data_IF_332981189414
#
_entry.id   IF_332981189414
#
_cell.length_a   1.000
_cell.length_b   1.000
_cell.length_c   1.000
_cell.angle_alpha   90.00
_cell.angle_beta   90.00
_cell.angle_gamma   90.00
#
_symmetry.space_group_name_H-M   'P 1'
#
loop_
_entity.id
_entity.type
_entity.pdbx_description
1 polymer ?
#
# COMPACT_ATOMS: atom_id res chain seq x y z
N UNK A 1 -18.12 -14.48 6.49
CA UNK A 1 -18.43 -13.58 7.77
C UNK A 1 -19.80 -12.64 7.14
N UNK A 2 -20.45 -12.39 8.01
CA UNK A 2 -21.90 -11.62 7.69
C UNK A 2 -20.98 -10.05 8.07
N UNK A 3 -21.80 -9.11 6.98
CA UNK A 3 -21.60 -7.58 6.55
C UNK A 3 -21.33 -7.23 8.61
N UNK A 4 -21.71 -7.38 9.10
CA UNK A 4 -21.99 -6.83 10.84
C UNK A 4 -20.89 -7.23 11.39
N UNK A 5 -20.41 -8.95 11.59
CA UNK A 5 -18.96 -9.15 11.78
C UNK A 5 -17.52 -8.09 11.26
N UNK A 6 -17.88 -7.62 10.48
CA UNK A 6 -16.77 -6.94 9.63
C UNK A 6 -16.78 -5.77 10.19
N UNK A 7 -17.62 -5.15 10.36
CA UNK A 7 -18.25 -3.67 11.03
C UNK A 7 -17.51 -3.99 12.31
N UNK A 8 -17.97 -4.38 13.23
CA UNK A 8 -17.36 -5.34 14.09
C UNK A 8 -16.19 -5.20 14.46
N UNK A 9 -15.48 -5.68 13.83
CA UNK A 9 -13.92 -6.35 13.87
C UNK A 9 -13.29 -5.25 13.31
N UNK A 10 -13.75 -4.10 12.25
CA UNK A 10 -13.15 -2.53 11.86
C UNK A 10 -13.04 -2.02 13.08
N UNK A 11 -14.26 -1.72 14.26
CA UNK A 11 -14.31 -1.04 15.05
C UNK A 11 -13.36 -1.19 16.37
N UNK A 12 -13.54 -2.73 16.40
CA UNK A 12 -12.38 -3.28 17.64
C UNK A 12 -10.65 -3.24 17.21
N UNK A 13 -10.34 -3.12 15.98
CA UNK A 13 -9.03 -2.54 15.39
C UNK A 13 -8.45 -1.07 15.51
N UNK A 14 -9.74 -0.18 15.49
CA UNK A 14 -9.75 1.10 15.55
C UNK A 14 -9.74 1.22 17.27
N UNK A 15 -10.18 0.46 18.35
CA UNK A 15 -9.96 0.59 19.88
C UNK A 15 -8.61 0.57 19.85
N UNK A 16 -8.33 -0.98 19.56
CA UNK A 16 -6.91 -1.50 19.92
C UNK A 16 -5.99 -0.27 19.49
N UNK A 17 -5.84 0.65 18.50
CA UNK A 17 -5.31 1.87 18.25
C UNK A 17 -5.52 2.93 19.32
N UNK A 18 -6.60 3.03 20.03
CA UNK A 18 -6.85 4.23 20.51
C UNK A 18 -5.93 3.84 21.69
N UNK A 19 -6.78 2.34 22.43
CA UNK A 19 -6.11 2.10 24.01
C UNK A 19 -4.89 1.66 23.66
N UNK A 20 -3.93 1.73 22.82
CA UNK A 20 -2.68 1.07 22.55
C UNK A 20 -1.26 1.50 23.96
N UNK A 21 -1.81 3.12 24.23
CA UNK A 21 -0.86 3.36 25.33
C UNK A 21 -1.32 3.35 26.57
N UNK A 22 -2.79 2.08 27.12
CA UNK A 22 -3.37 2.21 28.57
C UNK A 22 -2.97 0.99 29.11
N UNK A 23 -1.92 0.11 28.30
CA UNK A 23 -1.18 -0.82 29.33
C UNK A 23 0.07 -1.42 28.71
N UNK A 24 -0.01 -2.87 28.70
CA UNK A 24 1.13 -4.01 27.98
C UNK A 24 0.12 -4.21 27.05
N UNK A 25 0.63 -4.77 26.28
CA UNK A 25 -0.45 -5.21 24.45
C UNK A 25 -1.19 -6.12 25.06
N UNK A 26 -1.10 -7.01 26.15
CA UNK A 26 -1.74 -8.37 26.38
C UNK A 26 -2.95 -7.96 27.34
N UNK A 27 -2.69 -6.74 27.93
CA UNK A 27 -4.14 -5.73 29.04
C UNK A 27 -4.66 -5.42 27.81
N UNK A 28 -4.75 -4.53 26.96
CA UNK A 28 -5.05 -4.00 25.69
C UNK A 28 -5.79 -4.46 24.95
N UNK A 29 -5.32 -5.94 24.87
CA UNK A 29 -5.87 -7.05 24.11
C UNK A 29 -6.88 -7.51 24.79
N UNK A 30 -7.09 -8.15 26.02
CA UNK A 30 -8.17 -8.09 27.50
C UNK A 30 -9.07 -7.15 27.06
N UNK A 31 -8.68 -6.25 27.34
CA UNK A 31 -9.94 -4.77 27.78
C UNK A 31 -10.41 -4.83 26.15
N UNK A 32 -9.93 -4.69 25.17
CA UNK A 32 -11.29 -4.39 24.16
C UNK A 32 -11.42 -6.19 23.79
N UNK A 33 -11.10 -7.32 24.04
CA UNK A 33 -11.88 -8.37 24.09
C UNK A 33 -13.30 -8.26 25.24
N UNK A 34 -12.99 -7.58 26.04
CA UNK A 34 -13.79 -7.67 27.04
C UNK A 34 -15.19 -6.85 26.31
N UNK A 35 -14.73 -5.44 26.26
CA UNK A 35 -15.46 -4.77 25.35
C UNK A 35 -16.48 -4.85 23.95
N UNK A 36 -15.21 -6.23 23.20
CA UNK A 36 -15.69 -6.71 22.42
C UNK A 36 -16.16 -7.96 22.36
N UNK A 37 -17.44 -8.42 21.14
CA UNK A 37 -18.19 -10.01 21.78
C UNK A 37 -16.75 -10.88 21.44
N UNK A 38 -16.24 -11.86 21.49
CA UNK A 38 -15.08 -12.77 21.47
C UNK A 38 -15.38 -12.97 20.09
N UNK A 39 -16.52 -13.22 19.14
CA UNK A 39 -16.20 -13.35 17.88
C UNK A 39 -15.42 -12.21 17.00
N UNK A 40 -16.22 -10.82 17.23
CA UNK A 40 -15.36 -9.57 16.85
C UNK A 40 -13.89 -9.70 17.45
N UNK A 41 -13.32 -9.93 18.79
CA UNK A 41 -11.74 -10.01 18.53
C UNK A 41 -11.45 -11.17 17.76
N UNK A 42 -11.80 -12.53 17.63
CA UNK A 42 -11.02 -13.42 17.02
C UNK A 42 -10.98 -12.91 15.37
N UNK A 43 -12.18 -11.98 14.87
CA UNK A 43 -12.15 -11.65 13.24
C UNK A 43 -11.49 -10.52 13.70
N UNK A 44 -10.72 -9.73 14.59
CA UNK A 44 -9.25 -8.81 14.56
C UNK A 44 -7.76 -9.64 14.12
N UNK A 45 -7.62 -10.92 14.09
CA UNK A 45 -6.73 -11.49 13.90
C UNK A 45 -6.29 -12.27 15.14
N UNK A 46 -5.36 -12.83 14.61
CA UNK A 46 -4.44 -13.52 15.89
C UNK A 46 -3.81 -12.48 16.75
N UNK A 47 -3.41 -13.18 17.82
CA UNK A 47 -2.57 -12.02 19.11
C UNK A 47 -1.48 -11.47 18.85
N UNK A 48 -0.61 -11.80 17.67
CA UNK A 48 0.38 -11.37 16.96
C UNK A 48 0.04 -9.99 16.18
N UNK A 49 -1.06 -10.37 15.31
CA UNK A 49 -1.55 -9.16 14.79
C UNK A 49 -1.83 -8.10 15.46
N UNK A 50 -3.06 -8.28 16.95
CA UNK A 50 -2.93 -7.03 17.55
C UNK A 50 -1.94 -6.38 18.43
N UNK A 51 -0.98 -7.40 18.72
CA UNK A 51 0.17 -6.83 19.31
C UNK A 51 0.80 -5.57 18.20
N UNK A 52 1.27 -6.20 16.79
CA UNK A 52 1.47 -5.26 16.02
C UNK A 52 0.92 -4.37 15.50
N UNK A 53 -0.25 -4.16 15.60
CA UNK A 53 -1.19 -2.94 15.91
C UNK A 53 -0.81 -2.21 16.82
N UNK A 54 -0.81 -2.67 18.25
CA UNK A 54 -0.63 -2.08 19.57
C UNK A 54 0.86 -1.29 19.34
N UNK A 55 1.80 -2.03 19.35
CA UNK A 55 3.40 -2.07 19.21
C UNK A 55 3.16 -0.46 17.97
N UNK A 56 2.69 -0.69 16.94
CA UNK A 56 2.72 0.59 15.49
C UNK A 56 1.98 1.76 15.88
N UNK A 57 0.76 1.66 17.13
CA UNK A 57 0.29 2.75 17.89
C UNK A 57 0.70 3.02 18.42
N UNK A 58 2.16 2.23 19.50
CA UNK A 58 2.88 2.69 20.00
C UNK A 58 3.71 3.75 19.82
N UNK A 59 4.62 3.14 18.80
CA UNK A 59 5.38 3.87 17.82
C UNK A 59 5.43 5.27 17.82
N UNK A 60 6.12 6.15 17.99
CA UNK A 60 7.04 7.55 17.98
C UNK A 60 6.25 8.07 16.71
N UNK A 61 4.90 8.84 16.71
CA UNK A 61 4.64 9.31 15.51
C UNK A 61 5.69 10.51 15.32
N UNK A 62 6.09 10.67 14.22
CA UNK A 62 6.98 11.70 13.94
C UNK A 62 6.18 13.08 13.88
N UNK A 63 7.00 13.89 13.79
CA UNK A 63 6.18 15.23 14.25
C UNK A 63 5.35 15.50 12.84
N UNK A 64 6.03 15.31 11.81
CA UNK A 64 5.00 15.04 10.31
C UNK A 64 3.82 14.46 10.30
N UNK A 65 3.58 13.36 10.81
CA UNK A 65 2.31 12.61 11.28
C UNK A 65 1.49 13.54 12.04
N UNK A 66 1.83 13.77 12.98
CA UNK A 66 1.45 14.22 14.09
C UNK A 66 0.63 16.07 13.46
N UNK A 67 1.45 16.49 12.79
CA UNK A 67 1.13 17.36 11.92
C UNK A 67 -0.02 17.55 11.11
N UNK A 68 0.14 16.15 10.39
CA UNK A 68 -0.82 15.78 9.06
C UNK A 68 -2.18 15.33 9.56
N UNK A 69 -2.16 15.18 10.85
CA UNK A 69 -3.51 14.34 11.37
C UNK A 69 -4.17 15.46 12.12
N UNK A 70 -3.77 16.92 12.56
CA UNK A 70 -4.40 17.97 12.58
C UNK A 70 -5.23 18.26 11.23
N UNK A 71 -5.20 17.52 10.41
CA UNK A 71 -5.93 18.36 9.06
C UNK A 71 -5.48 19.74 8.60
N UNK A 72 -6.74 20.34 7.85
CA UNK A 72 -5.88 21.50 7.06
C UNK A 72 -5.37 21.46 5.89
N UNK A 73 -4.97 22.80 5.49
CA UNK A 73 -4.49 22.63 4.07
C UNK A 73 -3.08 22.43 3.65
N UNK A 74 -2.96 21.64 2.88
CA UNK A 74 -1.45 21.11 2.32
C UNK A 74 -0.39 22.16 2.56
N UNK A 75 0.53 22.45 2.86
CA UNK A 75 1.23 23.53 2.74
C UNK A 75 2.61 23.30 3.11
N UNK A 76 3.54 24.01 2.57
CA UNK A 76 5.30 24.52 2.99
C UNK A 76 5.51 22.74 2.49
N UNK A 77 6.44 22.03 3.13
CA UNK A 77 7.06 21.16 2.77
C UNK A 77 6.28 20.46 2.05
N UNK A 78 4.89 19.96 2.33
CA UNK A 78 4.42 18.78 1.98
C UNK A 78 3.53 19.48 0.67
N UNK A 79 3.72 20.61 0.57
CA UNK A 79 3.07 21.21 -0.94
C UNK A 79 4.10 21.06 -2.20
N UNK A 80 5.04 20.74 -1.68
CA UNK A 80 6.29 20.26 -3.01
C UNK A 80 5.81 18.89 -3.37
N UNK A 81 5.11 18.05 -2.74
CA UNK A 81 5.58 17.01 -3.47
C UNK A 81 4.20 16.47 -4.11
N UNK A 82 2.88 17.62 -3.77
CA UNK A 82 1.69 17.49 -4.74
C UNK A 82 1.82 18.00 -5.91
N UNK A 83 1.27 17.16 -7.45
CA UNK A 83 1.24 17.91 -7.98
C UNK A 83 -0.36 17.50 -8.80
N UNK A 84 -0.97 18.45 -8.89
CA UNK A 84 -2.78 18.34 -9.27
C UNK A 84 -2.69 18.50 -11.03
N UNK A 85 -3.17 17.67 -11.69
CA UNK A 85 -3.25 17.49 -12.78
C UNK A 85 -4.72 17.33 -13.14
N UNK A 86 -5.31 17.83 -14.42
CA UNK A 86 -6.91 17.54 -14.82
C UNK A 86 -6.70 17.41 -16.18
N UNK A 87 -6.67 16.02 -16.52
CA UNK A 87 -6.80 15.87 -18.16
C UNK A 87 -8.42 15.34 -18.24
N UNK A 88 -8.93 15.77 -19.28
CA UNK A 88 -10.03 16.24 -19.53
C UNK A 88 -11.35 16.37 -18.14
N UNK A 89 -12.33 15.64 -18.52
CA UNK A 89 -13.40 15.46 -17.28
C UNK A 89 -12.65 14.50 -15.86
N UNK A 90 -11.33 13.96 -16.00
CA UNK A 90 -11.28 13.27 -15.24
C UNK A 90 -10.22 13.41 -13.96
N UNK A 91 -10.49 13.55 -12.75
CA UNK A 91 -9.11 14.14 -11.79
C UNK A 91 -8.52 13.67 -11.64
N UNK A 92 -6.56 14.06 -11.89
CA UNK A 92 -6.19 12.88 -11.47
C UNK A 92 -4.89 13.78 -9.86
N UNK A 93 -4.86 13.18 -8.65
CA UNK A 93 -3.80 13.71 -7.83
C UNK A 93 -2.89 13.07 -8.23
N UNK A 94 -1.71 13.65 -7.72
CA UNK A 94 -0.39 12.76 -7.76
C UNK A 94 0.17 13.56 -6.76
N UNK A 95 1.10 12.64 -6.41
CA UNK A 95 1.91 12.95 -4.74
C UNK A 95 3.42 11.96 -5.02
N UNK A 96 4.52 12.47 -5.50
CA UNK A 96 5.89 12.34 -5.78
C UNK A 96 6.73 13.11 -4.75
N UNK A 97 8.10 12.56 -4.57
CA UNK A 97 9.30 13.93 -4.24
C UNK A 97 9.93 13.17 -5.26
N UNK A 98 11.46 13.81 -5.46
CA UNK A 98 12.17 14.23 -6.51
C UNK A 98 13.11 12.79 -6.39
N UNK A 99 13.40 12.31 -4.47
CA UNK A 99 14.33 11.45 -4.88
C UNK A 99 13.39 10.21 -5.29
N UNK A 100 11.96 10.03 -5.37
CA UNK A 100 11.21 9.11 -5.93
C UNK A 100 11.50 9.35 -7.74
N UNK A 101 11.15 10.57 -8.42
CA UNK A 101 11.61 10.24 -9.39
C UNK A 101 12.71 9.88 -9.98
N UNK A 102 13.99 10.28 -9.60
CA UNK A 102 14.79 10.17 -9.52
C UNK A 102 14.86 8.44 -9.82
N UNK A 103 14.26 7.81 -8.46
CA UNK A 103 14.78 5.92 -8.08
C UNK A 103 13.82 5.17 -9.24
N UNK A 104 12.70 6.08 -9.26
CA UNK A 104 11.81 5.40 -10.58
C UNK A 104 13.04 5.29 -12.15
N UNK A 105 13.42 6.75 -12.41
CA UNK A 105 13.73 6.88 -13.41
C UNK A 105 15.20 5.67 -13.61
N UNK A 106 15.42 5.23 -12.45
CA UNK A 106 16.77 4.29 -12.45
C UNK A 106 16.13 2.64 -12.41
N UNK A 107 14.91 2.43 -11.99
CA UNK A 107 14.29 1.53 -12.20
C UNK A 107 14.07 0.69 -12.88
N UNK A 108 14.56 -0.98 -12.56
CA UNK A 108 14.42 -1.75 -14.19
C UNK A 108 12.92 -2.02 -13.95
N UNK A 109 12.58 -2.50 -12.44
CA UNK A 109 11.46 -3.40 -12.09
C UNK A 109 10.68 -2.56 -11.10
N UNK A 110 9.27 -2.63 -11.66
CA UNK A 110 8.04 -1.30 -11.35
C UNK A 110 7.09 -2.11 -11.14
N UNK A 111 6.65 -1.89 -9.63
CA UNK A 111 5.01 -2.92 -9.25
C UNK A 111 4.24 -1.65 -9.14
N UNK A 112 2.90 -2.37 -9.32
CA UNK A 112 2.01 -1.06 -9.80
C UNK A 112 0.75 -2.00 -8.54
N UNK A 113 0.48 -1.08 -7.76
CA UNK A 113 -0.91 -1.74 -6.81
C UNK A 113 -1.78 -0.45 -6.89
N UNK A 114 -3.19 -1.06 -6.83
CA UNK A 114 -4.32 0.15 -6.90
C UNK A 114 -5.13 -0.23 -5.16
N UNK A 115 -5.35 0.39 -4.95
CA UNK A 115 -6.10 0.21 -3.27
C UNK A 115 -7.18 0.82 -3.32
N UNK A 116 -8.43 0.58 -2.66
CA UNK A 116 -9.76 0.67 -3.21
C UNK A 116 -11.16 1.50 -1.68
N UNK A 117 -10.41 0.86 -1.27
CA UNK A 117 -11.01 0.96 0.52
C UNK A 117 -10.55 2.48 1.42
N UNK A 118 -9.53 3.12 0.88
CA UNK A 118 -8.83 4.07 1.27
C UNK A 118 -8.80 5.37 0.82
N UNK A 119 -10.05 5.64 0.07
CA UNK A 119 -9.94 7.06 -0.72
C UNK A 119 -11.24 7.82 -0.28
N UNK A 120 -11.29 9.30 -0.18
CA UNK A 120 -12.29 9.95 -0.40
C UNK A 120 -12.67 10.21 -1.82
N UNK A 121 -13.99 10.48 -1.70
CA UNK A 121 -15.01 10.85 -3.06
C UNK A 121 -14.29 12.26 -3.29
N UNK A 122 -14.07 12.65 -4.62
CA UNK A 122 -14.67 11.44 -5.51
C UNK A 122 -14.28 10.91 -6.46
N UNK A 123 -13.26 10.48 -5.74
CA UNK A 123 -11.84 9.09 -5.87
C UNK A 123 -12.43 7.82 -5.88
N UNK A 124 -11.85 6.79 -6.85
CA UNK A 124 -12.39 5.61 -7.01
C UNK A 124 -11.12 4.26 -6.64
N UNK A 125 -10.20 5.20 -6.58
CA UNK A 125 -8.94 3.96 -6.65
C UNK A 125 -7.47 5.10 -5.72
N UNK A 126 -7.04 4.83 -4.95
CA UNK A 126 -5.22 5.17 -4.95
C UNK A 126 -4.52 4.00 -5.70
N UNK A 127 -3.45 4.45 -6.84
CA UNK A 127 -2.89 4.03 -7.47
C UNK A 127 -2.18 4.14 -6.82
N UNK A 128 -0.51 3.26 -6.92
CA UNK A 128 0.58 3.36 -6.40
C UNK A 128 1.40 2.70 -7.37
N UNK A 129 2.89 3.70 -7.37
CA UNK A 129 4.20 2.98 -8.30
C UNK A 129 4.86 2.56 -7.22
N UNK A 130 5.83 1.54 -7.20
CA UNK A 130 7.13 1.01 -6.39
C UNK A 130 8.07 0.45 -7.24
N UNK A 131 9.20 0.65 -6.68
CA UNK A 131 10.77 -0.02 -7.23
C UNK A 131 11.23 -0.50 -5.95
N UNK A 132 12.08 -1.54 -6.20
CA UNK A 132 13.56 -1.79 -5.60
C UNK A 132 14.39 -0.56 -5.45
N UNK A 133 14.63 -0.23 -4.01
CA UNK A 133 15.53 0.44 -4.19
C UNK A 133 16.62 -0.01 -3.33
N UNK A 134 17.96 -0.22 -3.93
CA UNK A 134 19.38 -0.10 -3.32
C UNK A 134 20.22 0.69 -2.55
N UNK A 135 19.87 0.42 -1.48
CA UNK A 135 21.17 1.58 -0.31
C UNK A 135 22.22 0.87 0.20
N UNK A 136 22.93 1.54 0.01
CA UNK A 136 24.28 1.56 0.08
C UNK A 136 24.74 2.10 1.79
N UNK A 137 24.83 0.69 2.44
CA UNK A 137 25.04 1.18 4.13
C UNK A 137 26.43 0.83 4.43
N UNK A 138 26.44 1.54 5.12
CA UNK A 138 28.17 1.76 6.16
C UNK A 138 28.11 1.28 7.75
N UNK A 139 28.45 0.38 7.60
CA UNK A 139 28.19 0.05 9.35
C UNK A 139 29.94 -0.08 9.98
N UNK A 140 30.32 0.95 10.70
CA UNK A 140 31.67 1.16 11.31
C UNK A 140 31.14 1.12 12.62
N UNK A 141 32.14 -0.10 13.45
CA UNK A 141 32.66 -0.06 14.53
C UNK A 141 34.14 0.24 15.36
N UNK A 142 34.19 -0.07 16.45
CA UNK A 142 35.23 0.58 17.05
C UNK A 142 36.55 -0.50 16.27
N UNK A 143 36.10 -1.86 15.82
CA UNK A 143 37.01 -2.67 15.53
C UNK A 143 36.89 -3.28 13.94
N UNK A 144 35.43 -3.11 13.10
CA UNK A 144 35.30 -3.48 12.25
C UNK A 144 34.74 -2.11 10.75
N UNK A 145 35.00 -2.03 9.54
CA UNK A 145 34.02 -1.34 9.25
C UNK A 145 33.67 -1.89 7.78
N UNK A 146 32.33 -2.18 7.53
CA UNK A 146 31.60 -3.16 6.70
C UNK A 146 30.56 -2.18 5.56
N UNK A 147 30.66 -2.47 4.22
CA UNK A 147 29.76 -2.24 3.12
C UNK A 147 28.73 -3.23 2.92
N UNK A 148 27.63 -2.97 3.51
CA UNK A 148 26.37 -4.15 2.50
C UNK A 148 25.21 -3.17 1.67
N UNK A 149 25.00 -3.81 1.19
CA UNK A 149 23.51 -3.73 0.34
C UNK A 149 22.27 -3.93 0.99
N UNK A 150 21.63 -2.72 1.12
CA UNK A 150 20.08 -3.28 1.89
C UNK A 150 19.02 -3.07 0.52
N UNK A 151 18.77 -3.55 -0.15
CA UNK A 151 17.27 -3.77 -1.36
C UNK A 151 16.02 -3.72 -0.07
N UNK A 152 15.47 -2.82 -0.44
CA UNK A 152 14.24 -2.32 0.12
C UNK A 152 13.15 -1.98 -0.62
N UNK A 153 11.94 -2.14 -0.71
CA UNK A 153 10.49 -2.08 -1.90
C UNK A 153 9.84 -0.83 -0.76
N UNK A 154 9.78 0.03 -1.86
CA UNK A 154 9.15 1.39 -1.62
C UNK A 154 8.24 2.04 -2.55
N UNK A 155 7.34 2.82 -2.19
CA UNK A 155 6.13 3.55 -2.70
C UNK A 155 6.86 5.12 -3.27
N UNK A 156 6.99 4.65 -4.69
CA UNK A 156 7.47 6.21 -4.86
C UNK A 156 6.62 7.31 -5.65
N UNK A 157 5.07 6.93 -5.95
CA UNK A 157 4.31 7.33 -6.84
C UNK A 157 3.14 7.12 -5.67
N UNK A 158 2.21 8.05 -5.68
CA UNK A 158 0.62 8.07 -5.48
C UNK A 158 -0.08 8.68 -6.19
N UNK A 159 -1.03 8.40 -6.94
CA UNK A 159 -1.80 8.36 -7.87
C UNK A 159 -3.83 8.66 -6.90
N UNK A 160 -4.70 9.23 -6.98
CA UNK A 160 -5.92 9.19 -6.63
C UNK A 160 -6.39 9.00 -8.01
N UNK A 161 -7.32 8.51 -8.53
CA UNK A 161 -8.30 8.25 -9.70
C UNK A 161 -9.49 7.86 -9.63
N UNK A 162 -10.37 8.80 -10.75
CA UNK A 162 -11.53 8.90 -10.42
C UNK A 162 -12.07 7.61 -10.71
N UNK A 163 -11.47 6.94 -11.76
CA UNK A 163 -11.78 5.90 -12.53
C UNK A 163 -11.18 4.63 -12.72
N UNK A 164 -11.43 3.36 -13.49
CA UNK A 164 -9.92 2.52 -13.31
C UNK A 164 -10.15 2.46 -14.49
N UNK A 165 -10.13 2.84 -16.11
CA UNK A 165 -10.18 3.05 -17.12
C UNK A 165 -8.94 2.55 -17.72
N UNK A 166 -8.63 2.29 -18.65
CA UNK A 166 -7.14 2.23 -19.76
C UNK A 166 -6.37 3.89 -19.78
N UNK A 167 -7.46 4.42 -20.05
CA UNK A 167 -7.70 6.13 -20.45
C UNK A 167 -6.68 6.55 -19.45
N UNK A 168 -7.24 6.45 -17.98
CA UNK A 168 -6.50 6.81 -17.00
C UNK A 168 -5.73 6.69 -16.50
N UNK A 169 -5.00 5.27 -16.61
CA UNK A 169 -3.71 4.79 -16.56
C UNK A 169 -2.50 5.65 -17.31
N UNK A 170 -3.02 5.18 -18.85
CA UNK A 170 -2.25 6.08 -19.99
C UNK A 170 -2.33 7.47 -19.40
N UNK A 171 -3.10 8.04 -18.68
CA UNK A 171 -3.00 9.75 -18.42
C UNK A 171 -1.76 9.74 -17.45
N UNK A 172 -1.71 8.91 -16.58
CA UNK A 172 -0.87 8.23 -14.97
C UNK A 172 0.25 8.54 -15.58
N UNK A 173 0.77 7.68 -16.48
CA UNK A 173 2.09 7.32 -17.35
C UNK A 173 2.43 8.44 -18.19
N UNK A 174 2.05 9.19 -18.89
CA UNK A 174 2.30 10.38 -19.23
C UNK A 174 2.43 11.55 -18.32
N UNK A 175 1.58 11.65 -17.44
CA UNK A 175 2.51 12.65 -16.18
C UNK A 175 3.85 11.76 -15.58
N UNK A 176 3.31 10.83 -15.15
CA UNK A 176 5.10 10.57 -14.72
C UNK A 176 6.19 10.81 -15.97
N UNK A 177 5.85 10.51 -17.29
CA UNK A 177 7.02 10.48 -18.35
C UNK A 177 7.44 12.20 -18.31
N UNK A 178 5.98 12.56 -18.34
CA UNK A 178 6.58 14.49 -18.12
C UNK A 178 6.85 15.43 -16.80
N UNK A 179 6.98 14.19 -15.68
CA UNK A 179 7.27 14.70 -14.66
C UNK A 179 8.45 15.46 -14.36
N UNK A 180 9.53 14.58 -15.02
CA UNK A 180 10.75 15.01 -14.77
C UNK A 180 11.67 14.15 -15.78
N UNK A 181 13.27 15.51 -16.39
CA UNK A 181 13.80 14.99 -17.76
C UNK A 181 14.32 13.18 -17.55
N UNK A 182 14.57 13.53 -16.54
CA UNK A 182 14.97 11.44 -16.27
C UNK A 182 14.13 10.85 -16.81
N UNK A 183 13.11 10.96 -16.31
CA UNK A 183 11.44 10.20 -16.60
C UNK A 183 11.31 9.92 -18.30
N UNK A 184 11.69 10.99 -19.15
CA UNK A 184 11.43 11.07 -20.58
C UNK A 184 11.88 9.91 -21.03
N UNK A 185 13.40 8.94 -20.72
CA UNK A 185 13.72 7.96 -21.39
C UNK A 185 13.67 6.93 -20.40
N UNK A 186 12.66 7.07 -19.52
CA UNK A 186 12.54 6.16 -18.70
C UNK A 186 11.50 4.59 -19.22
N UNK A 187 12.45 3.41 -19.38
CA UNK A 187 11.61 2.16 -19.85
C UNK A 187 11.90 0.56 -18.95
N UNK A 188 10.92 0.45 -18.23
CA UNK A 188 11.13 -0.39 -17.30
C UNK A 188 11.34 -1.68 -18.01
N UNK A 189 11.92 -3.00 -18.34
CA UNK A 189 12.14 -4.27 -18.45
C UNK A 189 10.91 -4.98 -17.69
N UNK A 190 10.33 -4.76 -16.63
CA UNK A 190 9.42 -5.76 -16.22
C UNK A 190 8.41 -4.67 -15.25
N UNK A 191 7.08 -5.13 -15.58
CA UNK A 191 5.91 -4.51 -14.51
C UNK A 191 5.41 -5.67 -14.11
N UNK A 192 5.22 -5.74 -13.07
CA UNK A 192 4.61 -6.60 -12.05
C UNK A 192 3.33 -5.93 -11.65
N UNK A 193 2.17 -6.14 -11.88
CA UNK A 193 0.85 -5.12 -11.48
C UNK A 193 -0.16 -6.61 -11.46
N UNK A 194 -1.56 -5.94 -10.76
CA UNK A 194 -2.20 -7.16 -10.33
C UNK A 194 -2.93 -6.85 -11.83
N UNK A 195 -4.06 -8.29 -11.22
CA UNK A 195 -5.02 -8.58 -13.48
C UNK A 195 -6.25 -7.37 -13.53
N UNK A 196 -5.67 -6.11 -13.20
CA UNK A 196 -6.98 -5.09 -13.52
C UNK A 196 -6.06 -5.32 -15.18
N UNK A 197 -7.83 -5.51 -16.15
CA UNK A 197 -7.26 -5.30 -17.90
C UNK A 197 -6.87 -3.58 -18.26
N UNK A 198 -7.53 -2.93 -17.03
CA UNK A 198 -7.21 -1.47 -17.37
C UNK A 198 -6.21 -1.04 -17.24
N UNK A 199 -5.14 -1.17 -16.29
CA UNK A 199 -3.84 -0.69 -15.42
C UNK A 199 -2.73 -1.59 -16.93
N UNK A 200 -3.29 -3.00 -16.95
CA UNK A 200 -2.55 -4.14 -18.14
C UNK A 200 -2.27 -3.18 -19.51
N UNK A 201 -3.51 -3.15 -19.99
CA UNK A 201 -3.59 -2.32 -21.20
C UNK A 201 -2.87 -1.43 -21.57
N UNK A 202 -2.59 -0.09 -20.51
CA UNK A 202 -2.15 1.29 -20.40
C UNK A 202 -0.46 0.91 -20.11
N UNK A 203 -0.12 -0.17 -19.81
CA UNK A 203 1.07 -0.73 -19.75
C UNK A 203 1.83 -1.36 -20.90
N UNK A 204 0.84 -2.05 -21.35
CA UNK A 204 1.25 -2.56 -22.87
C UNK A 204 1.53 -1.93 -23.73
N UNK A 205 0.67 -0.53 -23.88
CA UNK A 205 0.86 0.22 -25.09
C UNK A 205 1.79 1.25 -24.46
N UNK A 206 2.13 1.69 -23.47
CA UNK A 206 2.99 2.79 -23.33
C UNK A 206 4.25 2.04 -23.42
N UNK A 207 4.49 0.75 -23.02
CA UNK A 207 5.32 0.27 -22.89
C UNK A 207 5.79 -1.55 -23.62
N UNK A 208 5.69 -1.37 -25.17
CA UNK A 208 5.49 -2.32 -25.63
C UNK A 208 6.72 -3.55 -25.75
N UNK A 209 8.03 -3.06 -25.30
CA UNK A 209 9.30 -3.83 -25.01
C UNK A 209 9.33 -4.14 -23.86
N UNK A 210 8.08 -4.13 -22.35
CA UNK A 210 8.56 -3.95 -20.99
C UNK A 210 7.75 -5.67 -21.00
N UNK A 211 8.20 -6.72 -19.91
CA UNK A 211 7.27 -7.59 -19.97
C UNK A 211 6.08 -7.30 -18.70
N UNK A 212 5.18 -7.18 -18.97
CA UNK A 212 4.09 -7.19 -17.85
C UNK A 212 2.87 -8.28 -17.83
N UNK A 213 3.64 -8.38 -16.20
CA UNK A 213 3.09 -9.77 -15.48
C UNK A 213 2.36 -9.41 -14.36
N UNK A 214 1.60 -10.34 -14.27
CA UNK A 214 0.65 -10.74 -12.69
C UNK A 214 1.33 -10.56 -11.32
N UNK A 215 0.87 -10.44 -10.84
CA UNK A 215 1.41 -10.08 -9.48
C UNK A 215 1.14 -11.64 -8.51
N UNK A 216 1.98 -12.45 -8.07
CA UNK A 216 1.68 -13.60 -7.64
C UNK A 216 1.00 -13.59 -6.08
N UNK A 217 1.15 -12.68 -5.52
CA UNK A 217 0.56 -12.08 -4.50
C UNK A 217 -1.25 -12.03 -4.63
N UNK A 218 -1.24 -11.44 -5.71
CA UNK A 218 -2.61 -10.85 -5.89
C UNK A 218 -3.31 -12.17 -6.67
N UNK A 219 -2.57 -12.90 -6.76
CA UNK A 219 -3.24 -14.52 -7.55
C UNK A 219 -3.63 -15.55 -6.28
N UNK A 220 -2.51 -15.45 -5.65
CA UNK A 220 -2.47 -16.23 -4.48
C UNK A 220 -3.78 -16.03 -3.87
N UNK A 221 -3.47 -14.74 -3.27
CA UNK A 221 -4.73 -14.10 -2.75
C UNK A 221 -5.93 -14.65 -2.65
N UNK A 222 -6.41 -14.24 -4.02
CA UNK A 222 -7.59 -14.36 -5.29
C UNK A 222 -8.35 -15.83 -5.32
N UNK A 223 -6.91 -17.01 -5.31
CA UNK A 223 -7.64 -18.16 -5.17
C UNK A 223 -7.83 -18.60 -3.75
N UNK A 224 -7.09 -18.12 -2.55
CA UNK A 224 -7.14 -18.76 -1.55
C UNK A 224 -8.74 -18.06 -0.91
N UNK A 225 -9.28 -16.34 -1.27
CA UNK A 225 -10.64 -16.34 -1.07
C UNK A 225 -11.78 -17.26 -1.92
N UNK A 226 -11.18 -18.10 -2.89
CA UNK A 226 -12.06 -18.56 -3.78
C UNK A 226 -12.37 -20.16 -3.06
N UNK A 227 -11.22 -20.32 -2.77
CA UNK A 227 -11.02 -22.05 -1.51
C UNK A 227 -12.06 -21.92 -0.75
N UNK A 228 -11.75 -20.97 0.34
CA UNK A 228 -12.29 -20.49 1.78
C UNK A 228 -14.16 -19.96 1.05
N UNK A 229 -14.17 -19.91 0.26
CA UNK A 229 -15.93 -19.77 -0.30
C UNK A 229 -16.37 -20.62 -0.75
N UNK A 230 -15.47 -21.82 -1.27
CA UNK A 230 -16.40 -23.09 -1.96
C UNK A 230 -15.97 -23.92 -0.60
N UNK A 231 -15.70 -23.91 0.15
CA UNK A 231 -15.00 -24.52 1.21
C UNK A 231 -14.29 -26.21 1.29
N UNK A 232 -13.22 -26.14 0.20
CA UNK A 232 -12.60 -27.25 -0.18
C UNK A 232 -10.97 -27.72 0.88
N UNK A 233 -10.94 -26.74 1.79
CA UNK A 233 -10.42 -27.10 2.93
C UNK A 233 -11.26 -27.75 3.94
N UNK A 234 -12.18 -27.66 3.56
CA UNK A 234 -13.25 -28.78 4.84
C UNK A 234 -12.54 -29.74 5.58
N UNK A 235 -12.65 -30.86 4.67
CA UNK A 235 -12.23 -32.05 4.67
C UNK A 235 -11.21 -32.30 5.60
N UNK A 236 -10.10 -31.39 5.39
CA UNK A 236 -8.82 -31.07 5.84
C UNK A 236 -8.75 -30.84 7.22
N UNK A 237 -10.13 -29.93 7.58
CA UNK A 237 -10.08 -29.47 8.87
C UNK A 237 -10.24 -29.66 9.70
N UNK A 238 -11.90 -31.11 9.30
CA UNK A 238 -11.83 -31.67 10.28
C UNK A 238 -11.46 -32.57 10.36
N UNK A 239 -11.83 -33.26 11.88
CA UNK A 239 -10.53 -34.11 12.32
C UNK A 239 -11.69 -35.49 11.58
N UNK A 240 -10.71 -35.90 11.74
CA UNK A 240 -11.13 -37.59 11.03
C UNK A 240 -11.96 -38.62 12.40
N UNK A 241 -13.70 -38.40 11.85
CA UNK A 241 -14.86 -39.14 12.29
C UNK A 241 -14.24 -40.56 12.78
#
# INVERSE_FOLDING_TARGET
>A
MKEQEKEIAFLARQELKKCANDGKPREVVDDVRAKFSRVASVACGSYDAKRKIIDTAKGRKEDDVIEMDKGGNIANVFSQTKVQTATGSSRILVFASDVGLELLANSDTVFCDGTFDCVPAPFAQLFTLHAYVCTVLFLSCKTFSCRYLRLSFAQLFFFLLTDKQTSSYEAVLKIVLESHPSLTQWKPATVICDYETGLKNAFESQFPRASVQGCLFHLVQSWRKKAEKLQCYNEFISEPK
#
